data_IF_357274848332
#
_entry.id   IF_357274848332
#
_cell.length_a   1.000
_cell.length_b   1.000
_cell.length_c   1.000
_cell.angle_alpha   90.00
_cell.angle_beta   90.00
_cell.angle_gamma   90.00
#
_symmetry.space_group_name_H-M   'P 1'
#
loop_
_entity.id
_entity.type
_entity.pdbx_description
1 polymer ?
#
# COMPACT_ATOMS: atom_id res chain seq x y z
N UNK A 1 28.16 8.14 -13.05
CA UNK A 1 27.65 6.81 -12.29
C UNK A 1 26.46 6.81 -12.08
N UNK A 2 25.63 5.86 -12.86
CA UNK A 2 24.44 5.68 -13.28
C UNK A 2 23.41 4.64 -12.20
N UNK A 3 22.71 5.42 -11.75
CA UNK A 3 22.27 4.06 -10.54
C UNK A 3 21.57 2.71 -11.62
N UNK A 4 22.22 1.95 -10.32
CA UNK A 4 21.89 0.49 -11.06
C UNK A 4 21.26 -0.10 -9.61
N UNK A 5 20.30 0.56 -9.21
CA UNK A 5 19.87 -0.39 -8.03
C UNK A 5 18.03 0.07 -8.58
N UNK A 6 17.17 -1.13 -8.46
CA UNK A 6 15.85 -1.53 -8.56
C UNK A 6 15.63 -1.47 -9.85
N UNK A 7 16.35 -2.21 -11.14
CA UNK A 7 15.97 -2.90 -12.30
C UNK A 7 15.23 -4.44 -12.33
N UNK A 8 15.77 -5.02 -11.16
CA UNK A 8 15.83 -5.99 -10.66
C UNK A 8 14.33 -6.32 -10.29
N UNK A 9 13.70 -6.05 -9.46
CA UNK A 9 12.40 -5.92 -9.08
C UNK A 9 10.97 -5.56 -10.32
N UNK A 10 11.61 -4.59 -11.48
CA UNK A 10 11.02 -4.49 -12.54
C UNK A 10 11.09 -6.34 -13.64
N UNK A 11 12.22 -6.68 -13.48
CA UNK A 11 12.96 -7.22 -14.73
C UNK A 11 11.99 -9.02 -14.68
N UNK A 12 11.06 -9.42 -14.24
CA UNK A 12 10.70 -10.64 -14.29
C UNK A 12 8.71 -10.44 -14.08
N UNK A 13 8.55 -9.09 -14.40
CA UNK A 13 6.81 -8.96 -14.24
C UNK A 13 6.25 -8.93 -15.68
N UNK A 14 5.67 -9.54 -16.07
CA UNK A 14 4.97 -8.96 -17.61
C UNK A 14 3.73 -7.98 -17.35
N UNK A 15 3.65 -7.10 -17.88
CA UNK A 15 2.57 -5.94 -17.51
C UNK A 15 1.31 -7.12 -17.49
N UNK A 16 0.37 -7.21 -16.68
CA UNK A 16 -1.00 -7.50 -16.83
C UNK A 16 -1.77 -6.29 -16.77
N UNK A 17 -3.16 -6.64 -17.52
CA UNK A 17 -4.13 -5.70 -17.71
C UNK A 17 -5.11 -6.21 -16.87
N UNK A 18 -5.39 -5.37 -16.09
CA UNK A 18 -6.16 -5.01 -14.93
C UNK A 18 -7.85 -4.82 -14.63
N UNK A 19 -8.90 -5.31 -14.55
CA UNK A 19 -10.13 -4.63 -14.57
C UNK A 19 -10.54 -3.02 -13.81
N UNK A 20 -11.44 -2.91 -14.02
CA UNK A 20 -11.42 -1.44 -13.46
C UNK A 20 -12.54 -1.59 -12.26
N UNK A 21 -11.91 -1.96 -11.29
CA UNK A 21 -12.67 -2.70 -9.90
C UNK A 21 -13.22 -1.03 -9.61
N UNK A 22 -14.05 -1.36 -8.15
CA UNK A 22 -15.05 -0.18 -7.81
C UNK A 22 -14.85 -0.59 -6.21
N UNK A 23 -14.40 0.06 -5.58
CA UNK A 23 -14.21 0.35 -3.99
C UNK A 23 -15.07 1.05 -3.34
N UNK A 24 -15.25 1.06 -2.34
CA UNK A 24 -16.48 1.54 -1.30
C UNK A 24 -15.23 2.35 -1.05
N UNK A 25 -16.48 4.16 -0.55
CA UNK A 25 -15.58 5.18 0.14
C UNK A 25 -16.69 5.38 0.97
N UNK A 26 -16.48 6.28 2.10
CA UNK A 26 -17.15 6.89 3.01
C UNK A 26 -18.46 7.57 2.13
N UNK A 27 -18.20 8.45 0.97
CA UNK A 27 -19.00 8.78 0.15
C UNK A 27 -18.64 8.09 -1.14
N UNK A 28 -20.28 7.38 -1.46
CA UNK A 28 -20.53 6.58 -2.75
C UNK A 28 -19.26 5.27 -2.81
N UNK A 29 -18.53 5.19 -4.00
CA UNK A 29 -17.30 4.63 -4.74
C UNK A 29 -16.99 5.09 -5.55
N UNK A 30 -15.55 4.85 -5.74
CA UNK A 30 -14.37 4.78 -6.52
C UNK A 30 -14.23 3.75 -7.95
N UNK A 31 -14.02 4.02 -8.84
CA UNK A 31 -12.87 3.02 -10.04
C UNK A 31 -11.92 3.18 -9.62
N UNK A 32 -11.27 2.12 -10.08
CA UNK A 32 -9.40 2.62 -10.19
C UNK A 32 -9.06 3.18 -11.06
N UNK A 33 -9.51 3.39 -11.88
CA UNK A 33 -9.60 4.72 -12.81
C UNK A 33 -9.23 6.03 -12.76
N UNK A 34 -10.32 5.62 -11.85
CA UNK A 34 -9.96 7.03 -11.22
C UNK A 34 -9.01 7.55 -10.11
N UNK A 35 -9.03 6.21 -9.30
CA UNK A 35 -7.85 6.77 -8.47
C UNK A 35 -6.51 7.07 -8.89
N UNK A 36 -6.83 7.01 -10.04
CA UNK A 36 -5.11 7.83 -10.39
C UNK A 36 -4.93 9.28 -10.78
N UNK A 37 -6.14 9.63 -10.67
CA UNK A 37 -6.61 11.38 -11.08
C UNK A 37 -5.65 12.19 -12.42
N UNK A 38 -4.77 12.42 -11.56
CA UNK A 38 -3.81 13.42 -13.13
C UNK A 38 -2.74 12.76 -12.85
N UNK A 39 -2.30 11.78 -12.50
CA UNK A 39 -1.31 10.95 -12.89
C UNK A 39 -1.84 9.87 -13.88
N UNK A 40 -0.76 9.03 -14.28
CA UNK A 40 -0.18 8.04 -15.17
C UNK A 40 0.13 6.63 -14.23
N UNK A 41 0.59 6.92 -13.26
CA UNK A 41 1.07 5.87 -12.17
C UNK A 41 0.36 5.95 -11.29
N UNK A 42 0.26 5.12 -10.39
CA UNK A 42 -0.92 4.41 -9.26
C UNK A 42 -0.18 3.15 -8.39
N UNK A 43 -0.08 3.85 -6.98
CA UNK A 43 0.28 3.02 -6.12
C UNK A 43 -1.34 2.59 -4.94
N UNK A 44 -1.10 0.82 -5.19
CA UNK A 44 -2.14 0.64 -4.53
C UNK A 44 -1.40 -0.01 -2.90
N UNK A 45 -1.53 0.72 -1.68
CA UNK A 45 -0.86 -0.48 -1.03
C UNK A 45 -2.14 -1.32 -0.14
N UNK A 46 -2.28 -2.20 -0.26
CA UNK A 46 -2.20 -3.50 0.17
C UNK A 46 -2.53 -3.55 1.43
N UNK A 47 -3.47 -3.01 2.24
CA UNK A 47 -3.19 -2.96 4.26
C UNK A 47 -4.22 -4.07 4.71
N UNK A 48 -3.69 -4.57 5.43
CA UNK A 48 -4.76 -5.59 6.04
C UNK A 48 -5.71 -5.33 7.36
N UNK A 49 -5.57 -3.78 7.45
CA UNK A 49 -6.49 -3.24 8.25
C UNK A 49 -6.13 -2.64 9.37
N UNK A 50 -6.98 -1.80 10.14
CA UNK A 50 -6.87 -1.90 11.80
C UNK A 50 -6.43 -2.84 12.91
N UNK A 51 -6.24 -3.82 12.15
CA UNK A 51 -5.92 -5.09 12.99
C UNK A 51 -4.56 -5.72 13.02
N UNK A 52 -3.68 -5.37 12.09
CA UNK A 52 -2.32 -5.34 11.49
C UNK A 52 -1.58 -4.07 12.06
N UNK A 53 -0.55 -3.93 13.35
CA UNK A 53 0.34 -3.40 13.64
C UNK A 53 1.23 -2.81 12.65
N UNK A 54 1.83 -4.17 11.96
CA UNK A 54 3.02 -3.56 10.82
C UNK A 54 2.42 -2.91 9.90
N UNK A 55 1.06 -3.10 9.73
CA UNK A 55 0.35 -2.55 8.27
C UNK A 55 0.02 -1.27 8.91
N UNK A 56 -0.06 -0.54 9.87
CA UNK A 56 0.03 0.31 10.59
C UNK A 56 1.50 1.08 10.48
N UNK A 57 2.79 -0.10 10.91
CA UNK A 57 3.83 1.25 11.16
C UNK A 57 4.24 1.83 9.56
N UNK A 58 4.14 0.85 8.66
CA UNK A 58 4.02 1.38 6.93
C UNK A 58 3.37 2.27 6.50
N UNK A 59 2.01 2.27 6.53
CA UNK A 59 1.19 3.51 6.70
C UNK A 59 1.81 4.55 7.16
N UNK A 60 1.79 4.39 8.68
CA UNK A 60 2.93 6.15 9.27
C UNK A 60 3.83 6.22 8.56
N UNK A 61 4.62 5.58 8.37
CA UNK A 61 5.69 6.10 7.30
C UNK A 61 5.49 6.61 5.93
N UNK A 62 4.69 5.83 4.94
CA UNK A 62 4.02 6.74 4.28
C UNK A 62 3.53 7.86 3.98
N UNK A 63 3.12 7.77 5.46
CA UNK A 63 2.41 8.92 5.90
C UNK A 63 3.19 10.40 5.82
N UNK A 64 4.61 9.75 6.64
CA UNK A 64 5.43 11.43 6.88
C UNK A 64 6.31 11.71 5.69
N UNK A 65 5.81 10.60 4.45
CA UNK A 65 6.97 11.31 3.03
C UNK A 65 5.55 11.64 1.95
N UNK A 66 4.12 11.33 2.69
CA UNK A 66 3.19 11.43 1.54
C UNK A 66 2.88 12.13 0.57
N UNK A 67 3.59 13.62 0.40
CA UNK A 67 3.48 15.06 -0.62
C UNK A 67 4.94 14.47 -1.51
N UNK A 68 5.81 13.68 -1.35
CA UNK A 68 6.95 13.46 -1.78
C UNK A 68 6.35 12.30 -3.13
N UNK A 69 5.64 11.18 -2.29
CA UNK A 69 4.87 10.41 -3.18
C UNK A 69 3.88 10.81 -4.09
N UNK A 70 2.87 11.55 -3.31
CA UNK A 70 1.79 12.06 -4.25
C UNK A 70 2.20 13.16 -5.12
N UNK A 71 3.39 13.98 -4.98
CA UNK A 71 3.99 14.80 -6.56
C UNK A 71 4.37 13.57 -8.06
N UNK A 72 4.92 12.71 -7.56
CA UNK A 72 4.81 12.29 -8.52
C UNK A 72 4.28 11.02 -9.31
N UNK A 73 3.83 10.31 -8.12
CA UNK A 73 2.84 9.31 -8.76
C UNK A 73 1.33 9.63 -7.72
N UNK A 74 0.17 8.98 -8.34
CA UNK A 74 -1.09 8.90 -7.20
C UNK A 74 -0.83 7.61 -6.47
N UNK A 75 -1.23 7.55 -5.14
CA UNK A 75 -1.01 6.61 -4.34
C UNK A 75 -2.67 6.57 -3.25
N UNK A 76 -2.69 5.82 -2.95
CA UNK A 76 -4.04 5.61 -1.97
C UNK A 76 -3.60 3.88 -1.11
N UNK A 77 -4.44 3.61 -0.18
CA UNK A 77 -4.21 2.61 0.43
C UNK A 77 -5.70 1.77 0.67
N UNK A 78 -5.41 0.91 0.05
CA UNK A 78 -6.64 -0.24 0.05
C UNK A 78 -6.79 -1.45 1.31
N UNK A 79 -7.64 -1.52 1.81
CA UNK A 79 -7.77 -2.75 3.09
C UNK A 79 -9.33 -3.03 2.96
N UNK A 80 -9.49 -4.43 3.55
CA UNK A 80 -10.29 -5.39 4.05
C UNK A 80 -11.87 -4.20 4.99
N UNK A 81 -11.30 -3.18 5.70
CA UNK A 81 -11.98 -2.43 6.27
C UNK A 81 -13.30 -1.44 6.10
N UNK A 82 -14.14 -1.52 6.47
CA UNK A 82 -15.27 -0.49 6.05
C UNK A 82 -15.00 0.77 5.93
N UNK A 83 -15.49 1.58 5.23
CA UNK A 83 -15.22 2.83 5.01
C UNK A 83 -15.21 3.69 6.04
N UNK A 84 -15.70 3.65 7.04
CA UNK A 84 -16.50 4.04 8.50
C UNK A 84 -15.26 3.71 9.49
N UNK A 85 -14.42 2.78 8.93
CA UNK A 85 -13.42 2.08 10.18
C UNK A 85 -12.60 2.36 9.38
N UNK A 86 -11.89 2.74 8.35
CA UNK A 86 -10.56 2.87 7.15
C UNK A 86 -10.52 4.76 8.33
N UNK A 87 -11.77 5.45 8.19
CA UNK A 87 -11.68 6.67 8.44
C UNK A 87 -11.60 6.84 9.36
N UNK A 88 -12.13 6.17 10.52
CA UNK A 88 -12.14 6.58 12.09
C UNK A 88 -10.60 6.14 12.34
N UNK A 89 -10.35 4.95 12.08
CA UNK A 89 -8.86 4.46 12.30
C UNK A 89 -7.63 5.52 11.74
N UNK A 90 -7.63 6.08 10.36
CA UNK A 90 -6.63 6.95 9.66
C UNK A 90 -6.83 8.67 10.36
N UNK A 91 -8.17 8.68 10.87
CA UNK A 91 -8.34 9.63 11.77
C UNK A 91 -7.36 10.20 12.90
N UNK A 92 -7.69 9.02 13.67
CA UNK A 92 -6.49 8.34 15.19
C UNK A 92 -5.28 8.53 15.11
N UNK A 93 -5.11 7.98 13.61
CA UNK A 93 -3.13 8.03 13.38
C UNK A 93 -2.72 9.69 12.75
N UNK A 94 -3.88 10.33 12.11
CA UNK A 94 -3.36 11.59 11.45
C UNK A 94 -3.16 11.51 9.88
N UNK A 95 -3.69 10.15 9.84
CA UNK A 95 -3.54 10.06 8.07
C UNK A 95 -3.83 11.20 7.47
N UNK A 96 -3.19 11.42 6.02
CA UNK A 96 -3.33 12.07 5.05
C UNK A 96 -3.63 11.25 3.89
N UNK A 97 -3.26 10.15 4.31
CA UNK A 97 -3.29 9.02 2.99
C UNK A 97 -4.82 8.86 2.32
N UNK A 98 -4.68 8.69 1.17
CA UNK A 98 -5.99 8.38 0.20
C UNK A 98 -6.57 7.25 0.85
N UNK A 99 -7.83 6.91 1.27
CA UNK A 99 -8.37 5.41 1.44
C UNK A 99 -9.36 4.42 0.82
N UNK A 100 -9.23 3.70 0.35
CA UNK A 100 -10.39 3.09 -0.38
C UNK A 100 -10.64 1.36 0.18
N UNK A 101 -11.72 1.14 0.28
CA UNK A 101 -12.33 -0.35 0.93
C UNK A 101 -12.23 -1.32 -0.53
N UNK A 102 -11.20 -2.09 -0.19
CA UNK A 102 -11.71 -3.32 -0.86
C UNK A 102 -12.91 -4.63 -0.35
N UNK A 103 -13.63 -4.44 0.30
CA UNK A 103 -14.54 -5.10 0.95
C UNK A 103 -16.01 -5.55 0.07
N UNK A 104 -16.01 -6.77 -0.20
CA UNK A 104 -17.13 -7.12 -0.86
C UNK A 104 -16.72 -7.67 -2.60
N UNK A 105 -15.57 -7.35 -2.29
CA UNK A 105 -14.78 -7.83 -4.08
C UNK A 105 -13.85 -8.38 -3.98
N UNK A 106 -13.00 -8.75 -5.01
CA UNK A 106 -12.18 -9.77 -5.36
C UNK A 106 -10.52 -8.54 -5.72
N UNK A 107 -10.56 -7.70 -5.68
CA UNK A 107 -9.50 -6.87 -5.73
C UNK A 107 -8.08 -7.46 -5.38
N UNK A 108 -7.90 -7.91 -3.91
CA UNK A 108 -6.92 -8.24 -2.93
C UNK A 108 -7.07 -9.60 -3.61
N UNK A 109 -7.84 -10.36 -3.96
CA UNK A 109 -7.30 -11.52 -4.23
C UNK A 109 -6.90 -12.17 -5.95
N UNK A 110 -7.40 -11.29 -6.62
CA UNK A 110 -6.56 -11.22 -7.99
C UNK A 110 -5.66 -10.75 -8.07
N UNK A 111 -4.78 -9.88 -7.31
CA UNK A 111 -3.67 -9.64 -7.04
C UNK A 111 -2.83 -10.07 -6.26
N UNK A 112 -3.31 -11.01 -5.49
CA UNK A 112 -2.63 -11.87 -5.01
C UNK A 112 -2.29 -11.55 -3.19
N UNK A 113 -3.11 -10.87 -3.02
CA UNK A 113 -2.46 -10.35 -1.54
C UNK A 113 -4.10 -10.53 -0.54
N UNK A 114 -4.85 -11.43 -1.19
CA UNK A 114 -6.29 -12.29 -0.35
C UNK A 114 -5.73 -13.70 -0.22
N UNK A 115 -4.78 -14.79 -0.42
CA UNK A 115 -4.74 -15.99 -1.32
C UNK A 115 -5.64 -16.74 0.18
N UNK A 116 -6.36 -17.90 0.01
CA UNK A 116 -7.08 -18.52 0.95
C UNK A 116 -7.75 -18.01 1.80
N UNK A 117 -8.24 -16.84 1.77
CA UNK A 117 -9.04 -15.68 2.33
C UNK A 117 -7.85 -14.92 3.58
N UNK A 118 -6.55 -15.35 3.14
CA UNK A 118 -5.77 -14.57 4.00
C UNK A 118 -5.14 -12.90 3.74
N UNK A 119 -5.65 -12.04 4.19
CA UNK A 119 -5.08 -10.82 3.66
C UNK A 119 -3.89 -10.43 3.92
N UNK A 120 -3.01 -10.36 2.83
CA UNK A 120 -1.81 -10.35 2.92
C UNK A 120 -0.96 -8.55 2.55
N UNK A 121 0.30 -8.37 3.31
CA UNK A 121 0.03 -6.37 2.61
C UNK A 121 1.32 -6.66 1.76
N UNK A 122 1.22 -5.53 0.91
CA UNK A 122 2.27 -5.31 -0.16
C UNK A 122 1.91 -4.40 -0.80
N UNK A 123 2.61 -4.13 -1.90
CA UNK A 123 1.93 -2.82 -3.35
C UNK A 123 1.98 -3.80 -4.49
N UNK A 124 0.66 -2.69 -5.12
CA UNK A 124 0.46 -3.12 -6.55
C UNK A 124 0.98 -1.60 -7.16
N UNK A 125 1.68 -1.40 -8.30
CA UNK A 125 1.71 -0.52 -9.07
C UNK A 125 1.35 -0.86 -10.77
N UNK A 126 0.38 0.44 -10.51
CA UNK A 126 -0.41 0.68 -11.74
C UNK A 126 -0.13 1.55 -12.84
N UNK A 127 -0.12 0.95 -14.15
CA UNK A 127 0.01 2.43 -15.16
C UNK A 127 -1.18 2.41 -16.14
N UNK A 128 -1.55 3.59 -16.36
CA UNK A 128 -2.77 3.66 -17.45
C UNK A 128 -1.60 3.47 -18.64
N UNK A 129 -2.11 2.49 -20.15
CA UNK A 129 -2.04 2.68 -20.97
C UNK A 129 -3.53 2.85 -22.42
N UNK A 130 -3.74 3.63 -22.76
CA UNK A 130 -4.44 4.20 -23.45
C UNK A 130 -6.08 4.04 -22.44
N UNK A 131 -6.74 2.89 -23.03
CA UNK A 131 -8.42 3.14 -21.72
C UNK A 131 -7.83 1.92 -20.63
N UNK A 132 -6.75 1.22 -21.22
CA UNK A 132 -6.55 0.29 -20.02
C UNK A 132 -6.05 0.08 -18.74
N UNK A 133 -5.49 -0.38 -18.28
CA UNK A 133 -4.66 -0.66 -16.66
C UNK A 133 -3.92 -1.57 -16.46
N UNK A 134 -2.69 -1.14 -16.55
CA UNK A 134 -2.04 -2.42 -16.36
C UNK A 134 -0.91 -2.50 -15.38
N UNK A 135 -1.33 -3.76 -14.32
CA UNK A 135 -0.31 -3.92 -12.83
C UNK A 135 1.00 -4.04 -13.97
N UNK A 136 2.25 -3.03 -13.51
CA UNK A 136 3.77 -3.49 -13.98
C UNK A 136 4.67 -3.57 -13.08
N UNK A 137 4.22 -3.62 -11.89
CA UNK A 137 5.23 -3.76 -10.55
C UNK A 137 4.25 -4.29 -9.38
N UNK A 138 5.21 -5.69 -8.34
CA UNK A 138 4.01 -5.70 -7.02
C UNK A 138 5.15 -6.11 -6.41
N UNK A 139 4.88 -6.08 -4.92
CA UNK A 139 5.73 -6.46 -3.85
C UNK A 139 5.07 -6.87 -2.67
N UNK A 140 5.37 -8.18 -2.16
CA UNK A 140 5.07 -8.40 -0.97
C UNK A 140 5.85 -7.58 0.42
N UNK A 141 4.81 -6.86 1.60
CA UNK A 141 5.54 -6.52 2.66
C UNK A 141 5.89 -7.13 3.49
N UNK A 142 7.10 -7.10 4.15
CA UNK A 142 7.92 -8.52 4.88
C UNK A 142 8.73 -7.45 6.31
N UNK A 143 8.87 -8.48 6.92
CA UNK A 143 9.97 -7.61 8.23
C UNK A 143 11.26 -7.53 7.50
N UNK A 144 12.06 -6.59 7.85
CA UNK A 144 13.33 -6.11 6.96
C UNK A 144 12.98 -5.56 5.19
N UNK A 145 12.01 -5.43 4.93
CA UNK A 145 11.80 -4.88 3.31
C UNK A 145 11.99 -3.31 3.46
N UNK A 146 12.27 -2.82 2.31
CA UNK A 146 12.97 -1.46 2.43
C UNK A 146 11.59 -0.27 2.07
N UNK A 147 10.50 -0.80 2.55
CA UNK A 147 9.06 -0.11 2.76
C UNK A 147 9.55 0.39 4.00
N UNK A 148 9.84 0.38 4.99
CA UNK A 148 10.13 0.39 6.26
C UNK A 148 11.12 0.94 6.65
N UNK A 149 11.63 2.17 7.19
CA UNK A 149 13.33 2.98 6.90
C UNK A 149 13.06 2.42 8.90
N UNK A 150 12.18 2.25 9.63
CA UNK A 150 12.57 1.39 10.93
C UNK A 150 13.00 -0.06 11.00
N UNK A 151 12.94 -0.52 9.99
CA UNK A 151 13.87 -1.60 10.25
C UNK A 151 15.42 -1.12 9.62
N UNK A 152 15.35 -0.98 8.73
CA UNK A 152 16.75 -0.28 8.35
C UNK A 152 17.76 0.17 9.75
N UNK A 153 16.80 1.07 10.51
CA UNK A 153 17.24 1.83 11.70
C UNK A 153 17.87 0.36 12.61
N UNK A 154 16.77 -0.77 12.65
CA UNK A 154 16.89 -1.37 14.05
C UNK A 154 18.51 -2.18 13.71
N UNK A 155 18.87 -3.06 12.06
CA UNK A 155 20.16 -3.17 11.90
C UNK A 155 21.15 -2.41 12.09
N UNK A 156 21.49 -1.71 12.81
CA UNK A 156 22.24 -0.75 12.72
C UNK A 156 22.55 -0.85 13.90
N UNK A 157 21.64 -1.19 15.05
CA UNK A 157 21.76 -1.79 16.38
C UNK A 157 22.64 -2.81 16.39
N UNK A 158 23.12 -3.25 17.44
CA UNK A 158 24.37 -4.16 17.70
C UNK A 158 23.52 -5.50 18.21
N UNK A 159 22.28 -5.23 18.45
CA UNK A 159 21.18 -6.43 18.87
C UNK A 159 20.11 -6.23 17.93
N UNK A 160 19.89 -5.66 16.75
CA UNK A 160 19.26 -5.65 15.79
C UNK A 160 17.72 -4.95 16.39
N UNK A 161 16.82 -5.46 16.26
CA UNK A 161 15.54 -5.50 16.75
C UNK A 161 14.77 -5.87 17.66
N UNK A 162 16.13 -7.08 18.64
CA UNK A 162 15.74 -7.92 19.77
C UNK A 162 13.86 -8.58 20.06
N UNK A 163 13.42 -9.04 18.76
CA UNK A 163 12.06 -9.20 19.19
C UNK A 163 11.03 -8.29 19.20
N UNK A 164 11.39 -7.08 19.20
CA UNK A 164 10.79 -5.68 18.65
C UNK A 164 9.20 -6.13 17.76
N UNK A 165 8.69 -5.43 18.25
CA UNK A 165 6.95 -5.89 17.61
C UNK A 165 6.73 -4.26 17.43
N UNK A 166 5.94 -3.56 16.47
CA UNK A 166 4.86 -2.85 16.49
C UNK A 166 3.84 -2.65 17.25
N UNK A 167 3.25 -1.52 17.76
CA UNK A 167 2.08 -1.29 18.60
C UNK A 167 1.59 -0.14 18.11
N UNK A 168 0.05 -0.56 18.00
CA UNK A 168 -0.93 0.48 17.33
C UNK A 168 -0.81 2.25 18.46
N UNK A 169 -0.02 1.86 19.43
CA UNK A 169 0.58 3.15 20.63
C UNK A 169 1.57 2.64 21.64
N UNK A 170 2.15 4.20 21.39
CA UNK A 170 3.58 3.87 21.97
C UNK A 170 3.13 5.10 23.65
N UNK A 171 3.69 4.81 24.81
CA UNK A 171 4.21 5.65 25.65
C UNK A 171 4.24 7.01 25.57
N UNK A 172 4.21 7.99 25.75
CA UNK A 172 4.37 8.90 25.84
C UNK A 172 5.32 9.52 27.22
#
# INVERSE_FOLDING_TARGET
RTALINQSAQASIEPEEVQDYEFAMPQGKARLSALFGDKDTLFVIHNMGSTCAHCTMWADGFNGVFEHLRNRAAFVVASPDTPERQQSFAAGRGWKLPMVSNQGQTFAEDMGYRPNGRVMPGVSVFKRKGDKIMRVADTTFTHGDDSCSVWHLFDLIPEGAAGWQPKFSYAS
#
